data_IF_892956367472
#
_entry.id   IF_892956367472
#
_cell.length_a   1.000
_cell.length_b   1.000
_cell.length_c   1.000
_cell.angle_alpha   90.00
_cell.angle_beta   90.00
_cell.angle_gamma   90.00
#
_symmetry.space_group_name_H-M   'P 1'
#
loop_
_entity.id
_entity.type
_entity.pdbx_description
1 polymer ?
#
# COMPACT_ATOMS: atom_id res chain seq x y z
N UNK A 1 2.02 -9.73 -10.50
CA UNK A 1 2.37 -8.94 -9.49
C UNK A 1 2.32 -10.04 -7.73
N UNK A 2 3.42 -10.09 -7.47
CA UNK A 2 3.07 -10.90 -6.41
C UNK A 2 4.08 -10.22 -5.00
N UNK A 3 3.55 -10.49 -3.96
CA UNK A 3 4.51 -10.01 -2.86
C UNK A 3 4.82 -11.46 -2.49
N UNK A 4 6.23 -11.54 -1.95
CA UNK A 4 6.73 -12.68 -2.07
C UNK A 4 7.40 -12.61 -0.41
N UNK A 5 7.81 -11.61 -0.03
CA UNK A 5 8.25 -10.91 1.48
C UNK A 5 8.14 -10.25 1.52
N UNK A 6 7.16 -9.67 3.36
CA UNK A 6 7.36 -8.09 4.09
C UNK A 6 8.18 -8.48 5.62
N UNK A 7 9.04 -7.81 5.24
CA UNK A 7 9.75 -7.73 7.22
C UNK A 7 9.92 -6.21 6.86
N UNK A 8 9.66 -5.94 8.31
CA UNK A 8 10.15 -4.88 9.22
C UNK A 8 11.05 -4.84 9.84
N UNK A 9 12.09 -3.67 10.20
CA UNK A 9 13.62 -3.50 10.58
C UNK A 9 14.23 -2.27 10.01
N UNK A 10 15.52 -2.30 10.30
CA UNK A 10 16.16 -0.88 10.41
C UNK A 10 16.96 -1.04 8.90
N UNK A 11 17.45 -2.31 8.46
CA UNK A 11 18.02 -2.39 6.82
C UNK A 11 18.91 -1.23 6.93
N UNK A 12 20.38 -1.35 8.02
CA UNK A 12 21.16 -0.09 7.75
C UNK A 12 21.94 -0.20 6.14
N UNK A 13 22.00 -1.40 5.34
CA UNK A 13 22.64 -1.02 4.36
C UNK A 13 22.13 -0.54 2.72
N UNK A 14 20.57 0.00 2.80
CA UNK A 14 20.28 1.22 2.36
C UNK A 14 20.19 2.62 2.70
N UNK A 15 20.74 3.08 3.79
CA UNK A 15 20.80 4.49 4.18
C UNK A 15 21.34 5.33 3.02
N UNK A 16 22.46 4.62 2.56
CA UNK A 16 23.59 5.12 1.61
C UNK A 16 22.72 5.60 0.23
N UNK A 17 21.70 4.82 -0.14
CA UNK A 17 21.01 4.96 -1.81
C UNK A 17 19.58 6.02 -1.45
N UNK A 18 19.04 6.31 -0.54
CA UNK A 18 18.19 7.42 -0.46
C UNK A 18 18.55 8.45 0.97
N UNK A 19 19.23 9.74 0.61
CA UNK A 19 19.78 10.60 1.79
C UNK A 19 18.33 11.09 2.37
N UNK A 20 17.06 10.71 2.16
CA UNK A 20 16.25 11.39 2.80
C UNK A 20 15.50 10.29 4.00
N UNK A 21 15.94 9.34 4.06
CA UNK A 21 16.27 7.98 4.88
C UNK A 21 16.37 8.75 6.41
N UNK A 22 15.11 8.69 7.52
CA UNK A 22 16.04 9.02 8.88
C UNK A 22 16.40 7.80 9.27
N UNK A 23 17.64 8.15 10.03
CA UNK A 23 18.99 7.27 10.57
C UNK A 23 17.99 6.60 11.94
N UNK A 24 18.61 5.45 11.69
CA UNK A 24 17.70 4.39 13.43
C UNK A 24 16.22 4.56 12.78
N UNK A 25 15.51 4.66 11.79
CA UNK A 25 14.29 4.37 11.24
C UNK A 25 13.91 3.10 10.77
N UNK A 26 12.89 2.31 11.60
CA UNK A 26 12.53 1.51 11.21
C UNK A 26 11.52 1.53 9.64
N UNK A 27 11.59 0.09 9.20
CA UNK A 27 10.85 0.46 7.50
C UNK A 27 10.26 -0.99 7.33
N UNK A 28 9.96 -1.12 6.61
CA UNK A 28 9.29 -2.35 5.62
C UNK A 28 10.04 -2.20 4.56
N UNK A 29 10.29 -3.28 4.59
CA UNK A 29 11.04 -4.26 3.06
C UNK A 29 9.72 -5.19 2.42
N UNK A 30 9.75 -4.95 0.93
CA UNK A 30 8.70 -5.57 0.63
C UNK A 30 9.65 -6.70 -0.74
N UNK A 31 9.25 -7.62 -1.08
CA UNK A 31 9.88 -8.04 -2.07
C UNK A 31 8.64 -8.79 -2.73
N UNK A 32 8.73 -7.58 -3.93
CA UNK A 32 7.58 -7.35 -5.01
C UNK A 32 7.99 -8.54 -6.34
N UNK A 33 7.48 -9.51 -6.98
CA UNK A 33 7.21 -9.88 -8.39
C UNK A 33 6.46 -9.13 -9.36
N UNK A 34 6.97 -8.42 -9.92
CA UNK A 34 6.13 -7.71 -10.93
C UNK A 34 5.58 -7.97 -12.75
N UNK A 35 4.44 -8.51 -12.49
CA UNK A 35 4.20 -9.23 -14.08
C UNK A 35 2.90 -7.81 -14.87
N UNK A 36 3.05 -7.97 -16.02
CA UNK A 36 2.50 -7.27 -16.81
C UNK A 36 1.64 -8.61 -17.28
N UNK A 37 0.20 -8.18 -17.38
CA UNK A 37 -0.78 -9.44 -18.10
C UNK A 37 -0.81 -9.06 -19.27
N UNK A 38 -0.36 -10.55 -20.10
CA UNK A 38 -0.14 -10.52 -21.68
C UNK A 38 -1.13 -10.16 -22.36
N UNK A 39 -2.76 -9.85 -21.41
CA UNK A 39 -3.59 -9.21 -22.45
C UNK A 39 -3.79 -7.44 -22.65
N UNK A 40 -2.39 -7.17 -22.23
CA UNK A 40 -2.08 -5.66 -22.03
C UNK A 40 -1.14 -5.54 -22.67
N UNK A 41 -1.22 -4.89 -24.09
CA UNK A 41 -0.42 -4.68 -24.62
C UNK A 41 0.30 -3.08 -24.68
N UNK A 42 -0.13 -2.45 -24.43
CA UNK A 42 -0.27 -1.38 -23.78
C UNK A 42 -0.92 -0.68 -22.13
N UNK A 43 -0.60 -0.39 -21.34
CA UNK A 43 -0.93 0.11 -20.05
C UNK A 43 -0.74 1.39 -20.16
N UNK A 44 -2.25 2.21 -20.40
CA UNK A 44 -2.39 3.15 -20.05
C UNK A 44 -2.17 4.05 -18.26
N UNK A 45 -1.07 4.03 -17.98
CA UNK A 45 -0.11 4.96 -16.87
C UNK A 45 -1.40 5.74 -16.51
N UNK A 46 -1.59 6.90 -17.15
CA UNK A 46 -2.36 8.27 -16.66
C UNK A 46 -3.36 8.15 -16.55
N UNK A 47 -4.02 6.80 -17.13
CA UNK A 47 -5.79 5.89 -16.63
C UNK A 47 -5.52 5.86 -15.09
N UNK A 48 -4.68 4.90 -15.05
CA UNK A 48 -4.20 4.25 -13.47
C UNK A 48 -4.01 5.08 -12.49
N UNK A 49 -2.96 6.33 -12.66
CA UNK A 49 -2.96 7.41 -12.61
C UNK A 49 -4.36 8.15 -11.39
N UNK A 50 -4.91 8.77 -12.42
CA UNK A 50 -6.60 9.34 -12.24
C UNK A 50 -7.09 8.44 -11.46
N UNK A 51 -7.10 7.20 -11.44
CA UNK A 51 -7.86 6.27 -10.71
C UNK A 51 -7.08 6.35 -9.00
N UNK A 52 -6.26 6.24 -8.77
CA UNK A 52 -6.04 6.26 -7.68
C UNK A 52 -6.00 7.57 -6.86
N UNK A 53 -5.76 9.03 -7.59
CA UNK A 53 -6.30 9.99 -7.16
C UNK A 53 -7.26 10.30 -6.56
N UNK A 54 -8.50 9.61 -7.02
CA UNK A 54 -9.99 9.06 -6.43
C UNK A 54 -9.69 8.83 -5.12
N UNK A 55 -8.79 8.05 -4.86
CA UNK A 55 -8.34 7.44 -3.33
C UNK A 55 -7.55 7.85 -2.71
N UNK A 56 -6.55 8.49 -3.27
CA UNK A 56 -5.05 8.59 -2.46
C UNK A 56 -4.95 9.98 -3.11
N UNK A 57 -5.57 11.06 -2.91
CA UNK A 57 -5.44 12.67 -3.86
C UNK A 57 -4.21 13.40 -3.45
N UNK A 58 -3.22 12.95 -1.73
CA UNK A 58 -2.27 13.19 -2.01
C UNK A 58 -1.16 13.01 -2.31
N UNK A 59 -1.10 11.67 -3.30
CA UNK A 59 -0.54 11.41 -4.23
C UNK A 59 0.30 12.33 -5.19
N UNK A 60 -0.43 13.02 -5.76
CA UNK A 60 -0.14 14.18 -6.53
C UNK A 60 1.25 15.36 -5.75
N UNK A 61 0.92 15.41 -4.44
CA UNK A 61 1.93 15.71 -3.72
C UNK A 61 3.74 15.46 -3.50
N UNK A 62 3.45 14.05 -3.90
CA UNK A 62 4.48 13.06 -3.95
C UNK A 62 5.67 13.34 -4.83
N UNK A 63 7.16 14.03 -4.04
CA UNK A 63 8.26 14.33 -4.75
C UNK A 63 8.86 13.41 -5.02
N UNK A 64 9.19 12.68 -6.44
CA UNK A 64 9.95 12.02 -7.02
C UNK A 64 11.17 12.18 -6.90
N UNK A 65 12.70 11.55 -7.19
CA UNK A 65 13.96 12.00 -7.69
C UNK A 65 14.17 12.07 -8.63
N UNK A 66 13.32 10.60 -9.65
CA UNK A 66 13.38 10.71 -10.94
C UNK A 66 11.98 11.44 -11.85
N UNK A 67 12.36 11.67 -12.85
CA UNK A 67 10.77 12.12 -13.30
C UNK A 67 10.09 11.01 -13.62
N UNK A 68 8.93 10.69 -13.03
CA UNK A 68 8.24 8.97 -13.07
C UNK A 68 7.49 8.64 -14.49
N UNK A 69 7.16 9.81 -15.20
CA UNK A 69 6.93 10.41 -16.53
C UNK A 69 8.40 10.81 -17.57
N UNK A 70 9.49 11.21 -17.36
CA UNK A 70 10.37 11.39 -18.10
C UNK A 70 10.66 12.77 -18.96
N UNK A 71 11.48 13.67 -19.27
CA UNK A 71 11.44 14.69 -20.64
C UNK A 71 12.17 13.69 -21.77
N UNK A 72 11.98 13.51 -22.82
CA UNK A 72 12.21 12.24 -23.78
C UNK A 72 13.67 12.47 -24.35
N UNK A 73 14.67 13.10 -23.61
CA UNK A 73 15.97 13.55 -24.49
C UNK A 73 16.89 12.77 -23.84
N UNK A 74 17.32 12.21 -23.16
CA UNK A 74 18.59 11.57 -22.72
C UNK A 74 18.74 10.22 -21.95
N UNK A 75 18.04 8.77 -23.14
CA UNK A 75 18.47 7.50 -22.95
C UNK A 75 19.98 6.93 -23.54
N UNK A 76 20.71 7.20 -23.12
CA UNK A 76 21.99 6.50 -23.41
C UNK A 76 21.82 4.98 -22.45
N UNK A 77 21.97 3.67 -23.37
CA UNK A 77 21.38 2.90 -23.18
C UNK A 77 19.95 2.52 -22.33
N UNK A 78 19.11 2.00 -23.66
CA UNK A 78 17.63 1.75 -23.59
C UNK A 78 17.39 0.34 -23.22
N UNK A 79 16.69 0.06 -21.55
CA UNK A 79 16.38 -0.85 -21.05
C UNK A 79 15.51 -1.12 -22.05
N UNK A 80 14.80 -2.44 -22.17
CA UNK A 80 13.69 -3.18 -22.89
C UNK A 80 12.30 -2.32 -21.96
N UNK A 81 11.61 -2.07 -23.38
CA UNK A 81 10.26 -1.16 -23.03
C UNK A 81 9.58 -1.75 -22.29
N UNK A 82 9.52 -3.19 -21.58
CA UNK A 82 9.23 -4.22 -20.74
C UNK A 82 9.60 -3.84 -19.46
N UNK A 83 11.33 -3.87 -19.44
CA UNK A 83 11.85 -3.34 -17.96
C UNK A 83 11.56 -2.22 -17.66
N UNK A 84 11.03 -0.94 -18.44
CA UNK A 84 10.75 0.57 -17.98
C UNK A 84 9.39 0.63 -17.44
N UNK A 85 8.33 -0.59 -17.69
CA UNK A 85 7.22 -0.66 -17.51
C UNK A 85 6.91 -1.12 -16.04
N UNK A 86 7.78 -2.53 -16.16
CA UNK A 86 7.69 -2.92 -14.66
C UNK A 86 8.35 -1.97 -13.37
N UNK A 87 9.65 -1.16 -13.69
CA UNK A 87 10.01 -0.65 -13.15
C UNK A 87 9.27 0.74 -12.25
N UNK A 88 8.43 1.20 -13.57
CA UNK A 88 7.09 2.18 -12.96
C UNK A 88 6.26 1.91 -12.43
N UNK A 89 5.80 0.68 -12.58
CA UNK A 89 4.64 -0.15 -11.74
C UNK A 89 5.36 -0.39 -10.16
N UNK A 90 6.24 -1.13 -10.02
CA UNK A 90 6.62 -0.85 -8.62
C UNK A 90 7.18 0.17 -8.26
N UNK A 91 7.56 1.01 -8.71
CA UNK A 91 7.61 2.38 -8.22
C UNK A 91 6.57 3.31 -7.53
N UNK A 92 5.62 2.90 -8.80
CA UNK A 92 4.04 3.79 -8.41
C UNK A 92 3.22 2.72 -7.07
N UNK A 93 3.45 1.39 -7.38
CA UNK A 93 3.38 1.05 -6.04
C UNK A 93 3.88 1.00 -4.26
N UNK A 94 5.42 1.49 -4.49
CA UNK A 94 6.18 2.35 -3.66
C UNK A 94 5.19 3.30 -3.35
N UNK A 95 5.27 4.56 -3.69
CA UNK A 95 4.50 5.49 -3.94
C UNK A 95 3.23 5.24 -3.29
N UNK A 96 2.17 4.78 -3.47
CA UNK A 96 0.52 4.22 -3.09
C UNK A 96 1.12 3.61 -1.72
N UNK A 97 1.92 2.91 -1.44
CA UNK A 97 2.52 2.42 0.02
C UNK A 97 2.68 3.69 0.72
N UNK A 98 3.50 4.71 0.53
CA UNK A 98 3.99 5.48 1.12
C UNK A 98 2.57 6.89 1.52
N UNK A 99 1.62 6.29 0.41
CA UNK A 99 0.64 7.50 0.53
C UNK A 99 -0.63 6.66 1.49
N UNK A 100 -0.80 5.83 1.70
CA UNK A 100 -1.93 5.04 2.33
C UNK A 100 -1.21 5.39 3.89
N UNK A 101 0.32 4.70 4.00
CA UNK A 101 1.00 5.19 5.38
C UNK A 101 0.71 6.35 5.96
N UNK A 102 0.75 7.26 4.91
CA UNK A 102 1.12 8.79 5.42
C UNK A 102 -0.27 9.33 6.11
N UNK A 103 -1.24 8.75 5.16
CA UNK A 103 -2.92 9.25 5.54
C UNK A 103 -3.24 8.67 6.41
N UNK A 104 -2.88 6.77 6.81
CA UNK A 104 -3.36 6.50 8.19
C UNK A 104 -2.55 7.24 9.40
N UNK A 105 -1.00 7.28 9.16
CA UNK A 105 -0.71 7.21 11.15
C UNK A 105 -0.33 8.93 11.10
N UNK A 106 -0.38 9.70 10.18
CA UNK A 106 -0.57 10.96 9.73
C UNK A 106 1.07 11.15 9.93
N UNK A 107 1.54 11.15 9.05
CA UNK A 107 3.41 10.86 9.35
C UNK A 107 3.25 12.42 8.41
N UNK A 108 4.64 13.32 8.07
CA UNK A 108 3.92 14.42 7.72
C UNK A 108 5.46 13.90 6.49
N UNK A 109 6.31 13.31 6.51
CA UNK A 109 7.39 13.09 5.49
C UNK A 109 7.48 11.09 5.83
N UNK A 110 7.30 10.67 4.93
CA UNK A 110 7.47 8.82 4.42
C UNK A 110 8.63 9.07 3.29
N UNK A 111 9.65 8.61 3.54
CA UNK A 111 10.20 8.20 1.80
C UNK A 111 10.40 7.06 1.46
N UNK A 112 10.53 6.46 0.61
CA UNK A 112 10.94 5.18 0.12
C UNK A 112 12.08 5.00 -0.84
N UNK A 113 12.84 3.79 -1.29
CA UNK A 113 13.19 3.35 -2.21
C UNK A 113 12.83 2.12 -3.27
N UNK A 114 13.28 2.43 -4.82
CA UNK A 114 12.50 0.93 -5.19
C UNK A 114 14.07 0.69 -6.25
N UNK A 115 14.17 -0.93 -5.61
CA UNK A 115 15.49 -1.39 -6.21
C UNK A 115 15.29 -2.23 -6.79
N UNK A 116 15.88 -2.90 -8.09
CA UNK A 116 15.43 -3.73 -9.26
C UNK A 116 16.44 -4.42 -8.86
N UNK A 117 15.88 -6.14 -9.26
CA UNK A 117 17.49 -7.04 -9.54
C UNK A 117 17.96 -6.98 -10.98
N UNK A 118 19.26 -7.51 -10.55
CA UNK A 118 19.75 -7.57 -12.08
C UNK A 118 18.99 -9.04 -12.56
N UNK A 119 19.40 -10.44 -11.95
CA UNK A 119 18.28 -11.43 -11.96
C UNK A 119 17.70 -11.59 -10.76
N UNK A 120 16.33 -12.25 -11.17
CA UNK A 120 15.65 -12.05 -12.23
C UNK A 120 14.87 -10.41 -11.86
N UNK A 121 14.76 -9.88 -13.64
CA UNK A 121 14.56 -8.61 -14.04
C UNK A 121 13.06 -8.22 -13.32
N UNK A 122 12.65 -9.08 -13.29
CA UNK A 122 11.18 -8.92 -12.92
C UNK A 122 11.26 -8.82 -10.93
N UNK A 123 11.49 -8.26 -10.54
CA UNK A 123 12.04 -8.90 -8.84
C UNK A 123 12.09 -6.98 -8.17
N UNK A 124 11.81 -6.58 -7.51
CA UNK A 124 12.06 -5.42 -7.10
C UNK A 124 11.95 -5.70 -5.48
N UNK A 125 13.03 -4.90 -4.56
CA UNK A 125 13.19 -4.66 -2.90
C UNK A 125 12.23 -3.21 -3.01
N UNK A 126 11.53 -3.60 -2.28
CA UNK A 126 10.80 -1.73 -1.97
C UNK A 126 11.23 -1.77 -0.18
N UNK A 127 12.06 -0.20 -0.34
CA UNK A 127 12.09 -0.35 1.13
C UNK A 127 11.37 1.03 1.43
N UNK A 128 10.89 1.45 2.40
CA UNK A 128 9.81 2.30 2.83
C UNK A 128 9.85 2.61 3.89
N UNK A 129 10.25 3.73 4.60
CA UNK A 129 9.95 4.15 5.98
C UNK A 129 8.50 3.84 6.85
N UNK A 130 8.68 3.28 7.99
CA UNK A 130 7.39 2.81 8.40
C UNK A 130 7.14 3.08 9.98
N UNK A 131 6.54 3.12 10.59
CA UNK A 131 6.85 3.14 12.15
C UNK A 131 5.88 2.60 12.47
N UNK A 132 4.93 1.50 12.05
CA UNK A 132 4.15 0.70 12.59
C UNK A 132 4.22 -0.35 11.71
N UNK A 133 4.28 -1.57 11.76
CA UNK A 133 4.50 -2.82 10.97
C UNK A 133 3.14 -2.99 10.62
N UNK A 134 1.83 -3.21 10.94
CA UNK A 134 0.46 -3.93 10.80
C UNK A 134 -0.31 -2.50 9.84
N UNK A 135 0.17 -1.09 9.90
CA UNK A 135 0.02 -0.18 8.87
C UNK A 135 0.71 -0.93 7.47
N UNK A 136 1.92 -1.06 7.82
CA UNK A 136 2.80 -1.11 6.57
C UNK A 136 2.48 -2.07 5.86
N UNK A 137 2.52 -3.40 6.60
CA UNK A 137 1.27 -4.58 5.86
C UNK A 137 0.11 -4.36 5.20
N UNK A 138 -0.90 -3.33 6.04
CA UNK A 138 -1.95 -3.41 5.24
C UNK A 138 -1.84 -2.87 4.12
N UNK A 139 -1.02 -1.30 3.91
CA UNK A 139 -0.31 -1.04 2.76
C UNK A 139 0.09 -1.38 1.64
N UNK A 140 1.09 -2.38 1.87
CA UNK A 140 1.14 -3.43 0.90
C UNK A 140 0.59 -4.77 0.03
N UNK A 141 -0.60 -5.08 0.89
CA UNK A 141 -1.50 -5.61 0.61
C UNK A 141 -2.16 -4.69 -0.20
N UNK A 142 -2.79 -4.06 0.39
CA UNK A 142 -4.20 -3.44 -0.43
C UNK A 142 -3.42 -2.37 -1.56
N UNK A 143 -2.34 -1.72 -1.40
CA UNK A 143 -1.69 -1.35 -2.68
C UNK A 143 -1.33 -2.22 -3.48
N UNK A 144 -0.98 -3.59 -4.04
CA UNK A 144 -1.23 -4.16 -4.64
C UNK A 144 -2.27 -5.13 -5.04
N UNK A 145 -2.84 -5.27 -4.45
CA UNK A 145 -4.44 -5.72 -4.63
C UNK A 145 -4.85 -4.73 -5.53
N UNK A 146 -5.13 -3.32 -5.13
CA UNK A 146 -5.65 -2.52 -5.91
C UNK A 146 -4.59 -2.00 -7.27
N UNK A 147 -3.70 -1.88 -6.93
CA UNK A 147 -2.80 -1.74 -8.53
C UNK A 147 -3.23 -3.06 -9.03
N UNK A 148 -3.20 -4.42 -9.21
CA UNK A 148 -3.48 -5.68 -9.74
C UNK A 148 -4.98 -5.17 -10.58
N UNK A 149 -6.07 -4.70 -9.47
CA UNK A 149 -7.19 -4.41 -10.20
C UNK A 149 -7.42 -3.22 -11.28
N UNK A 150 -6.38 -2.21 -11.13
CA UNK A 150 -6.90 -1.35 -11.70
C UNK A 150 -5.93 -1.34 -13.23
N UNK A 151 -4.68 -1.98 -12.99
CA UNK A 151 -4.22 -2.66 -14.39
C UNK A 151 -4.88 -3.39 -15.30
N UNK A 152 -6.42 -4.03 -14.10
CA UNK A 152 -7.02 -5.12 -15.47
C UNK A 152 -8.20 -4.28 -15.72
N UNK A 153 -8.24 -2.90 -15.55
CA UNK A 153 -9.35 -1.96 -15.95
C UNK A 153 -10.27 -1.72 -15.04
N UNK A 154 -9.99 -2.12 -13.99
CA UNK A 154 -11.36 -1.98 -12.71
C UNK A 154 -11.04 -0.55 -12.31
N UNK A 155 -11.94 -0.46 -11.62
CA UNK A 155 -11.97 1.43 -10.85
C UNK A 155 -12.24 0.64 -9.20
N UNK A 156 -11.33 1.81 -8.73
CA UNK A 156 -11.80 2.11 -6.94
C UNK A 156 -13.09 1.84 -7.33
N UNK A 157 -13.30 1.49 -5.84
CA UNK A 157 -14.82 1.36 -5.73
C UNK A 157 -15.07 1.57 -4.13
N UNK A 158 -16.13 1.77 -3.57
CA UNK A 158 -16.36 2.31 -2.38
C UNK A 158 -16.31 1.66 -1.19
N UNK A 159 -16.05 0.07 -1.73
CA UNK A 159 -15.19 -1.23 -0.38
C UNK A 159 -13.67 -0.21 -0.47
N UNK A 160 -13.09 0.41 -1.36
CA UNK A 160 -11.94 0.52 -1.59
C UNK A 160 -11.48 1.80 -0.39
N UNK A 161 -12.40 3.07 -0.53
CA UNK A 161 -12.58 4.28 0.41
C UNK A 161 -12.83 3.61 2.20
N UNK A 162 -13.82 2.79 1.95
CA UNK A 162 -14.25 2.43 3.27
C UNK A 162 -13.16 1.63 4.30
N UNK A 163 -12.69 0.51 3.29
CA UNK A 163 -11.28 0.03 3.85
C UNK A 163 -10.33 0.52 4.14
N UNK A 164 -9.91 2.02 3.46
CA UNK A 164 -8.92 2.63 3.99
C UNK A 164 -9.66 3.77 5.41
N UNK A 165 -10.62 4.29 5.44
CA UNK A 165 -11.61 4.83 6.20
C UNK A 165 -11.23 4.14 7.71
N UNK A 166 -11.84 2.73 7.71
CA UNK A 166 -11.84 1.85 8.73
C UNK A 166 -10.78 1.66 9.43
N UNK A 167 -9.59 1.19 8.06
CA UNK A 167 -8.19 1.54 9.11
C UNK A 167 -7.72 2.39 9.94
N UNK A 168 -7.85 3.61 9.48
CA UNK A 168 -7.57 4.84 9.93
C UNK A 168 -8.50 4.99 11.34
N UNK A 169 -9.33 4.92 10.97
CA UNK A 169 -10.33 4.84 12.59
C UNK A 169 -9.84 3.78 13.76
N UNK A 170 -9.66 2.71 13.21
CA UNK A 170 -8.80 1.95 14.50
C UNK A 170 -7.70 1.97 14.53
N UNK A 171 -6.69 2.37 13.74
CA UNK A 171 -5.48 3.09 14.00
C UNK A 171 -5.59 4.33 15.39
N UNK A 172 -6.41 4.83 15.04
CA UNK A 172 -6.50 6.09 15.69
C UNK A 172 -7.47 5.91 17.72
N UNK A 173 -8.03 4.80 17.47
CA UNK A 173 -8.52 4.26 18.60
C UNK A 173 -7.86 3.12 19.10
N UNK A 174 -6.68 2.37 18.58
CA UNK A 174 -5.99 1.44 18.85
C UNK A 174 -5.58 1.64 20.61
N UNK A 175 -4.96 2.95 20.78
CA UNK A 175 -4.38 3.55 21.98
C UNK A 175 -4.98 3.22 23.61
N UNK A 176 -6.33 3.49 22.95
CA UNK A 176 -7.32 3.83 24.32
C UNK A 176 -8.11 2.37 24.24
N UNK A 177 -8.29 1.57 23.65
CA UNK A 177 -8.90 -0.07 24.20
C UNK A 177 -8.40 -0.60 23.67
N UNK A 178 -7.29 -1.26 22.65
CA UNK A 178 -6.81 -2.02 22.46
C UNK A 178 -7.55 -2.96 21.40
N UNK A 179 -7.11 -3.46 20.75
CA UNK A 179 -7.92 -4.09 19.15
C UNK A 179 -9.01 -4.89 19.67
N UNK A 180 -8.51 -6.11 20.31
CA UNK A 180 -9.75 -6.61 20.30
C UNK A 180 -10.98 -6.21 21.36
N UNK A 181 -10.57 -5.39 22.38
CA UNK A 181 -12.00 -4.65 22.56
C UNK A 181 -12.64 -3.57 22.12
N UNK A 182 -11.96 -3.05 21.00
CA UNK A 182 -12.66 -2.11 19.79
C UNK A 182 -13.25 -2.61 18.62
N UNK A 183 -13.00 -3.89 18.37
CA UNK A 183 -13.39 -4.76 17.48
C UNK A 183 -14.97 -5.32 17.72
N UNK A 184 -14.68 -6.05 19.71
CA UNK A 184 -16.24 -5.97 19.90
C UNK A 184 -17.22 -4.95 19.80
N UNK A 185 -16.94 -3.23 19.78
CA UNK A 185 -17.80 -2.45 19.93
C UNK A 185 -18.27 -1.85 18.00
N UNK A 186 -18.68 -3.27 17.39
CA UNK A 186 -18.63 -3.25 16.03
C UNK A 186 -19.78 -2.01 15.60
N UNK A 187 -20.95 -2.14 16.41
CA UNK A 187 -22.43 -1.34 16.92
C UNK A 187 -21.56 0.49 17.08
N UNK A 188 -20.92 0.74 17.70
CA UNK A 188 -20.16 2.11 18.18
C UNK A 188 -19.34 2.35 16.71
N UNK A 189 -18.44 1.56 16.34
CA UNK A 189 -17.75 1.60 14.37
C UNK A 189 -18.65 2.35 13.76
N UNK A 190 -20.34 1.23 13.82
CA UNK A 190 -20.69 1.62 13.06
C UNK A 190 -21.32 3.15 12.69
N UNK A 191 -21.70 3.75 14.46
CA UNK A 191 -22.80 4.84 14.54
C UNK A 191 -21.34 5.70 14.15
N UNK A 192 -20.22 5.62 14.64
CA UNK A 192 -19.00 6.47 14.41
C UNK A 192 -18.88 6.97 13.24
N UNK A 193 -19.08 5.64 11.76
CA UNK A 193 -18.78 6.26 10.30
C UNK A 193 -19.59 6.37 9.74
N UNK A 194 -21.13 6.82 10.50
CA UNK A 194 -22.48 6.64 9.69
C UNK A 194 -22.57 5.49 8.89
N UNK A 195 -22.20 3.76 9.46
CA UNK A 195 -22.51 3.13 8.40
C UNK A 195 -23.26 1.99 8.94
N UNK A 196 -23.38 0.66 8.00
CA UNK A 196 -24.26 -0.10 8.99
C UNK A 196 -23.26 -1.20 9.19
N UNK A 197 -24.00 -1.90 10.62
CA UNK A 197 -22.91 -3.20 11.38
C UNK A 197 -22.68 -4.10 10.36
N UNK A 198 -23.54 -4.30 9.54
CA UNK A 198 -23.22 -5.50 8.67
C UNK A 198 -21.89 -4.94 7.45
N UNK A 199 -21.81 -3.46 7.16
CA UNK A 199 -20.76 -3.15 6.54
C UNK A 199 -19.40 -3.42 7.00
N UNK A 200 -19.50 -3.03 8.44
CA UNK A 200 -18.04 -3.19 9.36
C UNK A 200 -17.80 -4.15 9.25
N UNK A 201 -18.57 -5.30 10.13
CA UNK A 201 -18.28 -6.50 9.62
C UNK A 201 -17.93 -6.87 8.41
N UNK A 202 -18.06 -7.02 7.86
CA UNK A 202 -17.64 -7.17 6.38
C UNK A 202 -15.98 -7.11 6.37
N UNK A 203 -15.90 -5.47 6.59
CA UNK A 203 -14.31 -5.08 6.75
C UNK A 203 -13.71 -5.53 7.45
N UNK A 204 -14.02 -5.66 8.78
CA UNK A 204 -12.83 -6.55 9.55
C UNK A 204 -12.84 -8.17 9.18
N UNK A 205 -13.77 -8.32 9.05
CA UNK A 205 -13.80 -9.98 8.44
C UNK A 205 -12.55 -10.18 7.16
N UNK A 206 -12.58 -9.19 6.34
CA UNK A 206 -11.62 -9.07 5.38
C UNK A 206 -10.17 -8.60 6.02
N UNK A 207 -9.91 -7.53 6.85
CA UNK A 207 -8.66 -7.04 7.24
C UNK A 207 -8.11 -8.58 8.23
N UNK A 208 -8.97 -9.20 8.60
CA UNK A 208 -8.45 -10.58 9.41
C UNK A 208 -7.86 -11.53 8.50
N UNK A 209 -8.82 -11.43 6.79
CA UNK A 209 -8.54 -13.07 5.91
C UNK A 209 -6.95 -12.37 5.57
N UNK A 210 -6.78 -11.38 5.14
CA UNK A 210 -5.52 -10.48 4.82
C UNK A 210 -4.34 -10.30 6.33
N UNK A 211 -4.65 -11.48 7.45
CA UNK A 211 -3.48 -11.60 8.47
C UNK A 211 -3.62 -9.83 9.30
N UNK A 212 -4.38 -8.99 9.13
CA UNK A 212 -3.88 -7.68 9.58
C UNK A 212 -4.65 -7.47 11.10
N UNK A 213 -5.77 -8.58 11.43
CA UNK A 213 -6.56 -8.82 12.96
C UNK A 213 -5.50 -10.15 13.44
N UNK A 214 -4.99 -10.28 14.23
CA UNK A 214 -4.52 -11.73 14.70
C UNK A 214 -5.74 -11.75 16.17
N UNK A 215 -7.05 -12.03 16.05
CA UNK A 215 -7.87 -12.01 17.38
C UNK A 215 -8.00 -13.38 17.03
N UNK A 216 -8.19 -13.89 17.99
CA UNK A 216 -8.65 -15.93 17.87
C UNK A 216 -9.70 -15.68 19.14
N UNK A 217 -9.82 -14.46 19.25
CA UNK A 217 -11.18 -14.08 20.64
C UNK A 217 -12.04 -13.02 20.36
N UNK A 218 -11.80 -12.49 19.35
CA UNK A 218 -12.71 -11.38 19.22
C UNK A 218 -13.45 -11.55 17.71
N UNK A 219 -14.51 -12.58 17.48
CA UNK A 219 -14.80 -13.05 16.39
C UNK A 219 -15.71 -13.89 16.84
N UNK A 220 -16.06 -14.45 18.00
CA UNK A 220 -17.18 -15.89 17.74
C UNK A 220 -18.50 -15.33 17.57
N UNK A 221 -18.45 -13.71 17.77
CA UNK A 221 -20.08 -13.60 17.75
C UNK A 221 -20.67 -12.79 16.58
N UNK A 222 -19.57 -12.99 15.17
CA UNK A 222 -20.48 -12.37 14.00
C UNK A 222 -21.74 -13.46 13.21
N UNK A 223 -22.61 -13.56 13.92
CA UNK A 223 -23.77 -14.23 13.73
C UNK A 223 -24.62 -12.43 12.80
N UNK A 224 -24.21 -13.25 11.50
CA UNK A 224 -25.01 -12.13 10.55
C UNK A 224 -26.47 -12.44 11.00
N UNK A 225 -27.28 -11.65 11.81
CA UNK A 225 -28.73 -11.53 12.29
C UNK A 225 -29.04 -10.68 10.96
#
# INVERSE_FOLDING_TARGET
>A
MDVKEVSYGEFPEIFGLNKRFKLGGKKLKVVLDVFVPKSKKKINFSLVYRKLLKLLPTLERHKCGEDLFGDPKNHKEIPSEKVERITHIAHLIEHVIIDLQSNITKMDSCSGITCGYKNPEYRFDLFIECRDEKVGRFSVIFAVDLMKRLLLGKSVSKRDFRMVELVKYLYQKISFLGLDQLISFQSKIASDLGWTRRSVVTLLKELKNLGLLHSKKALPNLRIL
#
